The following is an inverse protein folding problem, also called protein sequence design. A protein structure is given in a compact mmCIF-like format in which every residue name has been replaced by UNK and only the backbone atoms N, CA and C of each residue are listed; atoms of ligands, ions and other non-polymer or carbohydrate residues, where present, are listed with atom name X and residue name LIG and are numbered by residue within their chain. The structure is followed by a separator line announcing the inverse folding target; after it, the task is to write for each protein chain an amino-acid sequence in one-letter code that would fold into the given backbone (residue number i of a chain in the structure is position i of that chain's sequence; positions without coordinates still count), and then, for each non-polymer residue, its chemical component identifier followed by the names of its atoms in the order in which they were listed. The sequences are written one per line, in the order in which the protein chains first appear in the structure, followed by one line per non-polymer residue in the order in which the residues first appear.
data_IF_603396091832
#
_entry.id   IF_603396091832
#
_cell.length_a   1.000
_cell.length_b   1.000
_cell.length_c   1.000
_cell.angle_alpha   90.00
_cell.angle_beta   90.00
_cell.angle_gamma   90.00
#
_symmetry.space_group_name_H-M   'P 1'
#
loop_
_entity.id
_entity.type
_entity.pdbx_description
1 polymer ?
#
# COMPACT_ATOMS: atom_id res chain seq x y z
N UNK A 1 3.06 25.04 13.97
CA UNK A 1 3.52 23.48 14.21
C UNK A 1 3.16 22.67 13.01
N UNK A 2 4.35 21.91 12.08
CA UNK A 2 3.23 21.14 11.25
C UNK A 2 3.34 19.77 11.79
N UNK A 3 1.97 19.14 11.22
CA UNK A 3 1.44 18.07 11.95
C UNK A 3 2.52 16.45 11.35
N UNK A 4 2.90 16.18 12.44
CA UNK A 4 3.48 15.15 11.69
C UNK A 4 2.77 14.03 11.34
N UNK A 5 2.80 13.82 10.12
CA UNK A 5 2.02 12.54 9.56
C UNK A 5 2.54 11.20 9.95
N UNK A 6 3.46 10.73 9.81
CA UNK A 6 4.44 9.51 10.03
C UNK A 6 4.07 9.44 11.06
N UNK A 7 4.41 10.22 12.63
CA UNK A 7 4.21 9.34 13.40
C UNK A 7 2.76 8.90 13.49
N UNK A 8 2.07 9.96 13.53
CA UNK A 8 0.02 9.84 13.47
C UNK A 8 -0.56 8.57 12.95
N UNK A 9 0.23 8.53 11.74
CA UNK A 9 -0.47 6.94 11.32
C UNK A 9 0.26 5.72 11.47
N UNK A 10 2.04 5.88 11.92
CA UNK A 10 2.69 4.53 12.59
C UNK A 10 2.14 4.41 13.86
N UNK A 11 1.53 5.62 14.56
CA UNK A 11 1.02 5.38 15.60
C UNK A 11 -0.31 4.44 15.61
N UNK A 12 -1.17 4.55 14.92
CA UNK A 12 -2.61 4.01 14.63
C UNK A 12 -2.40 2.97 14.17
N UNK A 13 -1.27 2.63 13.11
CA UNK A 13 -0.52 0.94 12.05
C UNK A 13 -0.03 0.06 13.33
N UNK A 14 0.62 0.60 14.60
CA UNK A 14 1.31 0.44 15.57
C UNK A 14 0.24 -0.46 16.41
N UNK A 15 -0.68 0.39 16.81
CA UNK A 15 -2.30 0.06 17.83
C UNK A 15 -2.91 -0.83 17.26
N UNK A 16 -2.85 -1.27 15.68
CA UNK A 16 -3.88 -2.14 15.32
C UNK A 16 -2.91 -3.89 15.55
N UNK A 17 -2.03 -3.63 15.50
CA UNK A 17 -1.25 -4.73 16.37
C UNK A 17 -0.98 -5.27 14.74
N UNK A 18 -0.80 -6.71 15.01
CA UNK A 18 -1.11 -7.49 13.73
C UNK A 18 -2.06 -7.26 12.95
N UNK A 19 -3.24 -7.11 13.08
CA UNK A 19 -4.70 -6.60 12.68
C UNK A 19 -4.38 -5.45 11.48
N UNK A 20 -4.69 -5.52 10.43
CA UNK A 20 -4.90 -4.37 9.61
C UNK A 20 -6.19 -3.59 9.62
N UNK A 21 -5.24 -2.65 10.12
CA UNK A 21 -6.56 -0.92 10.23
C UNK A 21 -6.97 -0.64 9.45
N UNK A 22 -7.20 -1.03 7.98
CA UNK A 22 -8.53 -1.22 6.98
C UNK A 22 -8.62 -2.87 6.59
N UNK A 23 -7.99 -4.00 7.27
CA UNK A 23 -8.31 -5.03 6.67
C UNK A 23 -7.36 -5.40 5.48
N UNK A 24 -7.53 -6.69 4.31
CA UNK A 24 -6.56 -6.89 3.68
C UNK A 24 -7.60 -7.47 2.28
N UNK A 25 -8.64 -6.49 2.42
CA UNK A 25 -9.21 -6.91 0.76
C UNK A 25 -8.92 -5.21 0.40
N UNK A 26 -9.18 -5.49 -1.30
CA UNK A 26 -9.02 -3.97 -1.75
C UNK A 26 -10.12 -3.19 -1.54
N UNK A 27 -10.15 -1.85 -1.96
CA UNK A 27 -11.01 -1.02 -1.90
C UNK A 27 -12.31 -1.65 -2.72
N UNK A 28 -13.31 -1.67 -2.24
CA UNK A 28 -14.67 -2.09 -3.44
C UNK A 28 -14.86 -1.83 -4.28
N UNK A 29 -14.54 -0.37 -4.55
CA UNK A 29 -14.78 0.48 -6.00
C UNK A 29 -13.58 0.03 -6.83
N UNK A 30 -11.83 -0.22 -6.41
CA UNK A 30 -11.23 -1.16 -7.13
C UNK A 30 -11.57 -2.17 -7.66
N UNK A 31 -12.11 -2.80 -7.11
CA UNK A 31 -11.78 -4.32 -7.46
C UNK A 31 -13.13 -4.22 -8.63
N UNK A 32 -14.32 -3.42 -8.06
CA UNK A 32 -14.92 -3.59 -9.22
C UNK A 32 -14.43 -3.22 -10.70
N UNK A 33 -13.20 -2.25 -10.45
CA UNK A 33 -12.16 -2.17 -11.86
C UNK A 33 -11.51 -3.07 -12.16
N UNK A 34 -11.52 -4.95 -12.16
CA UNK A 34 -10.65 -5.51 -11.91
C UNK A 34 -10.45 -6.07 -13.92
N UNK A 35 -11.48 -5.69 -14.27
CA UNK A 35 -11.00 -5.82 -15.91
C UNK A 35 -10.27 -4.98 -16.56
N UNK A 36 -10.17 -3.98 -16.15
CA UNK A 36 -8.56 -2.80 -16.03
C UNK A 36 -7.55 -3.09 -16.17
N UNK A 37 -6.91 -3.89 -15.08
CA UNK A 37 -6.03 -4.79 -14.57
C UNK A 37 -5.74 -5.43 -15.04
N UNK A 38 -4.21 -5.86 -15.76
CA UNK A 38 -3.73 -7.19 -16.21
C UNK A 38 -2.35 -7.07 -16.21
N UNK A 39 -1.52 -7.82 -16.73
CA UNK A 39 -0.59 -8.54 -16.99
C UNK A 39 0.35 -7.38 -17.88
N UNK A 40 1.55 -6.64 -17.31
CA UNK A 40 2.54 -5.80 -18.26
C UNK A 40 1.91 -4.11 -17.48
N UNK A 41 0.91 -4.52 -17.28
CA UNK A 41 0.48 -2.66 -16.51
C UNK A 41 1.45 -2.36 -15.51
N UNK A 42 1.79 -1.41 -15.32
CA UNK A 42 2.57 -0.97 -14.42
C UNK A 42 1.48 0.23 -13.75
N UNK A 43 1.82 0.23 -12.11
CA UNK A 43 0.61 1.31 -11.80
C UNK A 43 1.69 1.68 -10.57
N UNK A 44 0.76 3.05 -10.25
CA UNK A 44 1.91 2.92 -8.72
C UNK A 44 0.36 3.60 -7.66
N UNK A 45 0.58 2.93 -6.45
CA UNK A 45 -0.51 3.28 -5.53
C UNK A 45 -0.13 4.17 -4.42
N UNK A 46 -0.58 5.06 -4.67
CA UNK A 46 -0.09 6.44 -3.58
C UNK A 46 -0.54 6.00 -2.56
N UNK A 47 -0.24 6.52 -0.85
CA UNK A 47 -0.63 6.19 0.32
C UNK A 47 -1.25 5.46 -0.22
N UNK A 48 -0.90 4.26 -0.05
CA UNK A 48 -1.42 2.81 -0.38
C UNK A 48 -1.28 2.13 1.46
N UNK A 49 -1.08 2.63 2.55
CA UNK A 49 -1.35 1.60 3.86
C UNK A 49 -0.61 0.65 4.05
N UNK A 50 -1.46 -0.45 4.70
CA UNK A 50 -0.84 -1.89 4.69
C UNK A 50 -1.00 -2.34 3.20
N UNK A 51 -0.83 -2.06 2.13
CA UNK A 51 -0.46 -2.81 1.09
C UNK A 51 -2.41 -3.49 0.76
N UNK A 52 -3.36 -3.34 1.15
CA UNK A 52 -4.33 -4.03 0.66
C UNK A 52 -4.78 -4.33 -0.86
N UNK A 53 -4.74 -2.87 -1.24
CA UNK A 53 -4.87 -2.20 -2.67
C UNK A 53 -3.59 -2.60 -3.85
N UNK A 54 -2.25 -2.49 -3.20
CA UNK A 54 -0.97 -2.80 -3.69
C UNK A 54 -0.96 -4.19 -4.48
N UNK A 55 -1.36 -5.25 -3.15
CA UNK A 55 -1.38 -6.85 -2.82
C UNK A 55 -2.21 -7.07 -4.42
N UNK A 56 -3.52 -6.09 -4.23
CA UNK A 56 -4.64 -7.43 -4.53
C UNK A 56 -3.81 -6.51 -6.27
N UNK A 57 -3.52 -5.61 -6.64
CA UNK A 57 -3.08 -5.01 -7.83
C UNK A 57 -2.04 -6.16 -8.42
N UNK A 58 -1.59 -6.24 -7.74
CA UNK A 58 0.14 -6.82 -8.26
C UNK A 58 -0.24 -8.72 -8.27
N UNK A 59 -1.82 -9.20 -7.84
CA UNK A 59 -1.93 -10.65 -7.61
C UNK A 59 -2.91 -10.37 -9.05
N UNK A 60 -3.15 -9.50 -9.58
CA UNK A 60 -3.99 -9.16 -11.30
C UNK A 60 -2.71 -9.09 -12.05
N UNK A 61 -0.97 -9.48 -11.98
CA UNK A 61 -0.43 -9.28 -12.38
C UNK A 61 0.05 -7.77 -12.82
N UNK A 62 -0.15 -6.95 -12.55
CA UNK A 62 0.34 -5.58 -12.44
C UNK A 62 2.00 -5.30 -12.05
N UNK A 63 2.63 -4.85 -12.40
CA UNK A 63 3.94 -4.30 -11.89
C UNK A 63 3.73 -3.31 -10.83
N UNK A 64 3.83 -3.24 -9.92
CA UNK A 64 2.89 -2.34 -8.87
C UNK A 64 4.13 -1.00 -7.93
N UNK A 65 4.35 0.00 -7.66
CA UNK A 65 4.88 0.42 -7.19
C UNK A 65 4.01 1.28 -5.97
N UNK A 66 4.06 1.09 -4.48
CA UNK A 66 3.29 1.72 -3.85
C UNK A 66 4.19 2.64 -2.95
N UNK A 67 3.38 4.27 -2.48
CA UNK A 67 4.35 4.88 -1.90
C UNK A 67 2.93 4.96 -0.45
N UNK A 68 4.06 4.80 1.00
CA UNK A 68 3.69 5.09 2.32
C UNK A 68 4.54 6.00 3.07
N UNK A 69 4.01 6.68 4.06
CA UNK A 69 4.68 7.37 4.71
C UNK A 69 5.05 6.60 5.77
N UNK A 70 4.23 5.80 6.62
CA UNK A 70 4.30 4.95 7.69
C UNK A 70 5.25 3.94 7.14
N UNK A 71 6.94 3.73 8.24
CA UNK A 71 7.23 2.64 7.89
C UNK A 71 7.01 1.28 8.51
N UNK A 72 5.80 1.39 9.87
CA UNK A 72 5.07 0.67 10.32
C UNK A 72 4.15 0.29 9.49
N UNK A 73 3.33 0.39 8.52
CA UNK A 73 2.43 0.08 7.19
C UNK A 73 3.75 -0.46 6.14
N UNK A 74 4.39 0.19 5.96
CA UNK A 74 4.98 -0.72 4.78
C UNK A 74 5.86 -1.89 5.07
N UNK A 75 5.87 -2.00 6.73
CA UNK A 75 6.24 -3.28 7.11
C UNK A 75 5.35 -4.14 6.74
N UNK A 76 3.97 -4.33 7.23
CA UNK A 76 2.37 -5.03 7.71
C UNK A 76 2.60 -5.85 5.61
N UNK A 77 3.12 -4.38 5.17
CA UNK A 77 2.14 -4.77 3.66
C UNK A 77 3.28 -5.51 3.03
N UNK A 78 4.79 -5.39 3.58
CA UNK A 78 5.99 -6.39 2.72
C UNK A 78 5.48 -7.90 3.43
N UNK A 79 4.53 -8.16 4.63
CA UNK A 79 4.27 -9.60 5.15
C UNK A 79 3.41 -9.81 4.28
N UNK A 80 1.71 -8.83 3.89
CA UNK A 80 0.55 -9.18 2.78
C UNK A 80 1.32 -9.90 1.75
N UNK A 81 2.31 -9.22 1.16
CA UNK A 81 3.09 -9.60 -0.35
C UNK A 81 3.38 -10.88 -0.38
N UNK A 82 4.10 -10.85 0.65
CA UNK A 82 5.04 -12.35 1.26
C UNK A 82 3.98 -13.44 1.24
N UNK A 83 2.94 -13.27 2.09
CA UNK A 83 2.17 -14.22 2.21
C UNK A 83 0.96 -14.41 1.22
N UNK A 84 1.02 -13.47 0.29
CA UNK A 84 0.31 -13.58 -0.81
C UNK A 84 1.12 -14.17 -2.01
N UNK A 85 2.30 -14.59 -1.62
CA UNK A 85 3.52 -14.67 -2.94
C UNK A 85 3.61 -13.78 -4.48
N UNK A 86 3.20 -12.13 -3.65
CA UNK A 86 3.26 -11.46 -5.16
C UNK A 86 4.39 -10.61 -4.28
N UNK A 87 4.90 -9.78 -5.71
CA UNK A 87 6.14 -8.78 -5.25
C UNK A 87 5.78 -7.13 -5.70
N UNK A 88 6.26 -6.17 -4.79
CA UNK A 88 5.39 -4.76 -4.89
C UNK A 88 6.31 -4.15 -4.33
N UNK A 89 7.26 -3.15 -5.76
CA UNK A 89 8.27 -1.69 -4.86
C UNK A 89 7.68 -1.38 -3.61
N UNK A 90 8.09 -1.16 -2.38
CA UNK A 90 7.36 -0.19 -1.63
C UNK A 90 8.48 1.40 -1.35
N UNK A 91 7.88 2.14 -1.36
CA UNK A 91 8.48 3.41 -1.35
C UNK A 91 7.94 3.98 -0.06
N UNK A 92 8.66 4.15 1.30
CA UNK A 92 8.72 5.34 1.99
C UNK A 92 8.72 6.93 1.59
N UNK A 93 7.51 7.60 1.66
CA UNK A 93 7.73 8.72 0.95
C UNK A 93 6.37 9.50 1.39
N UNK A 94 6.55 10.87 1.57
CA UNK A 94 5.83 11.61 2.44
C UNK A 94 5.18 12.12 0.50
N UNK A 95 4.36 12.33 0.01
CA UNK A 95 3.39 12.40 -1.22
C UNK A 95 3.39 14.18 -1.25
N UNK A 96 3.39 14.66 -0.21
CA UNK A 96 3.41 15.85 -0.22
C UNK A 96 4.35 17.29 -0.22
N UNK A 97 5.43 16.19 -0.04
CA UNK A 97 6.59 16.61 -0.54
C UNK A 97 7.31 15.75 -1.49
N UNK A 98 7.19 15.14 -2.16
CA UNK A 98 8.01 13.92 -3.21
C UNK A 98 7.56 14.56 -4.26
N UNK A 99 9.42 14.39 -4.94
CA UNK A 99 9.42 14.54 -6.42
C UNK A 99 8.75 13.40 -7.25
N UNK A 100 7.46 13.78 -7.90
CA UNK A 100 6.46 12.63 -8.81
C UNK A 100 7.65 12.32 -9.90
N UNK A 101 7.66 10.95 -10.23
CA UNK A 101 8.22 10.34 -11.75
C UNK A 101 7.68 11.45 -12.73
#
# INVERSE_FOLDING_TARGET
MSFDHESFWSARYRDAGEDYLFGTAPNKFLATQAERFGAGMSVLSVADGEGRNAVWLAEQGCQVSATEISPVALEKAAKLAKGRHVEVDWLQADILNWEWP
#
